data_IF_260090194136
#
_entry.id   IF_260090194136
#
_cell.length_a   1.000
_cell.length_b   1.000
_cell.length_c   1.000
_cell.angle_alpha   90.00
_cell.angle_beta   90.00
_cell.angle_gamma   90.00
#
_symmetry.space_group_name_H-M   'P 1'
#
loop_
_entity.id
_entity.type
_entity.pdbx_description
1 polymer ?
#
# COMPACT_ATOMS: atom_id res chain seq x y z
N UNK A 1 -35.86 31.74 52.46
CA UNK A 1 -34.63 31.52 52.61
C UNK A 1 -34.09 30.08 51.78
N UNK A 2 -33.79 29.69 50.88
CA UNK A 2 -33.68 28.41 49.82
C UNK A 2 -32.37 28.66 49.39
N UNK A 3 -31.22 28.20 49.70
CA UNK A 3 -30.32 27.90 49.54
C UNK A 3 -29.76 27.14 48.08
N UNK A 4 -29.66 28.09 47.08
CA UNK A 4 -29.44 27.49 45.98
C UNK A 4 -27.93 27.46 45.95
N UNK A 5 -27.74 25.27 46.00
CA UNK A 5 -26.32 24.84 45.86
C UNK A 5 -26.23 25.35 44.43
N UNK A 6 -25.14 26.46 44.30
CA UNK A 6 -24.23 26.29 42.95
C UNK A 6 -23.65 24.81 42.95
N UNK A 7 -23.75 23.69 41.94
CA UNK A 7 -23.30 22.41 41.57
C UNK A 7 -21.39 23.69 40.50
N UNK A 8 -21.09 23.68 41.13
CA UNK A 8 -18.88 24.56 40.18
C UNK A 8 -19.08 23.25 39.19
N UNK A 9 -19.82 23.64 38.36
CA UNK A 9 -19.27 22.61 37.34
C UNK A 9 -17.69 22.68 37.04
N UNK A 10 -16.71 21.74 37.23
CA UNK A 10 -15.36 21.80 36.94
C UNK A 10 -15.20 22.74 35.50
N UNK A 11 -14.76 23.67 35.33
CA UNK A 11 -14.26 23.84 33.18
C UNK A 11 -12.97 23.51 33.43
N UNK A 12 -12.79 22.25 33.78
CA UNK A 12 -11.87 21.42 32.68
C UNK A 12 -12.20 22.39 31.31
N UNK A 13 -11.12 22.78 30.88
CA UNK A 13 -10.82 22.84 28.87
C UNK A 13 -11.29 21.89 28.00
N UNK A 14 -12.64 21.96 27.54
CA UNK A 14 -13.58 21.35 26.71
C UNK A 14 -12.59 21.23 25.17
N UNK A 15 -11.90 20.17 24.82
CA UNK A 15 -11.12 20.05 23.82
C UNK A 15 -12.28 20.09 22.52
N UNK A 16 -12.51 20.60 21.17
CA UNK A 16 -13.23 21.01 20.37
C UNK A 16 -12.94 19.64 19.23
N UNK A 17 -14.04 18.90 18.95
CA UNK A 17 -13.79 18.06 17.86
C UNK A 17 -12.72 17.99 17.18
N UNK A 18 -11.78 17.42 16.97
CA UNK A 18 -10.53 17.57 16.41
C UNK A 18 -10.62 16.78 15.00
N UNK A 19 -11.58 16.21 14.84
CA UNK A 19 -12.28 15.48 13.40
C UNK A 19 -12.86 16.32 12.60
N UNK A 20 -12.54 16.47 11.14
CA UNK A 20 -13.30 17.09 10.38
C UNK A 20 -14.92 16.60 10.31
N UNK A 21 -15.84 17.26 9.44
CA UNK A 21 -17.22 16.70 9.54
C UNK A 21 -17.45 15.80 8.52
N UNK A 22 -18.06 14.99 8.50
CA UNK A 22 -18.36 14.23 7.49
C UNK A 22 -19.03 14.29 6.19
N UNK A 23 -18.29 15.13 5.80
CA UNK A 23 -18.86 15.59 4.40
C UNK A 23 -18.76 14.67 2.88
N UNK A 24 -19.33 15.38 1.54
CA UNK A 24 -18.62 14.46 0.79
C UNK A 24 -17.42 14.50 0.43
N UNK A 25 -16.78 15.99 0.86
CA UNK A 25 -15.12 16.20 0.92
C UNK A 25 -14.47 15.29 2.10
N UNK A 26 -14.80 15.12 2.75
CA UNK A 26 -14.18 14.12 3.54
C UNK A 26 -14.11 13.04 2.87
N UNK A 27 -14.70 12.07 2.25
CA UNK A 27 -14.77 11.04 1.51
C UNK A 27 -13.90 11.15 0.36
N UNK A 28 -14.09 12.55 -0.20
CA UNK A 28 -13.39 12.51 -1.95
C UNK A 28 -11.33 12.76 -1.30
N UNK A 29 -11.14 13.25 -0.25
CA UNK A 29 -10.08 13.78 -0.08
C UNK A 29 -9.45 12.90 0.94
N UNK A 30 -10.42 11.79 1.63
CA UNK A 30 -9.68 10.60 2.39
C UNK A 30 -9.25 9.14 0.76
N UNK A 31 -9.96 9.30 -0.23
CA UNK A 31 -9.65 8.44 -0.77
C UNK A 31 -8.45 8.79 -1.75
N UNK A 32 -8.47 9.94 -2.32
CA UNK A 32 -7.55 10.99 -2.55
C UNK A 32 -6.09 10.78 -1.68
N UNK A 33 -5.95 10.81 -0.04
CA UNK A 33 -4.74 10.25 0.54
C UNK A 33 -4.67 8.54 0.50
N UNK A 34 -5.72 8.32 0.75
CA UNK A 34 -5.35 6.53 0.21
C UNK A 34 -4.20 6.12 -1.00
N UNK A 35 -4.91 6.81 -1.79
CA UNK A 35 -4.22 6.63 -3.08
C UNK A 35 -2.94 6.89 -3.18
N UNK A 36 -2.83 7.97 -2.67
CA UNK A 36 -1.22 8.49 -2.64
C UNK A 36 -0.71 7.91 -1.36
N UNK A 37 -0.96 7.27 -0.64
CA UNK A 37 -0.13 6.41 0.15
C UNK A 37 0.32 5.16 0.02
N UNK A 38 -0.13 4.57 -1.08
CA UNK A 38 0.08 3.69 -2.17
C UNK A 38 1.08 3.94 -3.04
N UNK A 39 1.04 4.59 -3.95
CA UNK A 39 1.83 5.11 -5.23
C UNK A 39 2.90 5.89 -4.75
N UNK A 40 3.01 6.96 -3.62
CA UNK A 40 4.12 7.24 -2.95
C UNK A 40 5.27 6.91 -2.59
N UNK A 41 4.12 5.81 -1.60
CA UNK A 41 5.44 4.59 -0.92
C UNK A 41 6.20 4.00 -1.76
N UNK A 42 5.86 3.38 -3.13
CA UNK A 42 6.14 2.95 -3.86
C UNK A 42 7.06 3.39 -4.64
N UNK A 43 7.01 4.98 -5.08
CA UNK A 43 8.40 5.75 -5.95
C UNK A 43 9.10 6.10 -5.05
N UNK A 44 9.23 6.10 -3.47
CA UNK A 44 10.22 6.27 -3.01
C UNK A 44 11.27 5.46 -2.79
N UNK A 45 10.57 4.13 -2.51
CA UNK A 45 10.94 2.61 -2.39
C UNK A 45 12.01 2.85 -3.78
N UNK A 46 11.34 2.61 -4.90
CA UNK A 46 12.32 1.88 -6.19
C UNK A 46 12.84 3.36 -6.86
N UNK A 47 12.63 5.00 -6.71
CA UNK A 47 13.27 5.96 -7.07
C UNK A 47 14.19 6.10 -6.38
N UNK A 48 14.20 6.31 -5.23
CA UNK A 48 15.62 6.93 -4.31
C UNK A 48 16.47 6.27 -3.69
N UNK A 49 16.01 4.89 -3.87
CA UNK A 49 17.19 3.66 -3.63
C UNK A 49 17.49 3.72 -2.45
N UNK A 50 16.71 4.35 -1.40
CA UNK A 50 17.04 4.20 -0.13
C UNK A 50 16.39 2.67 0.72
N UNK A 51 15.75 1.95 -0.38
CA UNK A 51 15.22 0.73 0.63
C UNK A 51 13.89 0.74 1.94
N UNK A 52 13.80 -0.49 1.79
CA UNK A 52 11.94 -0.46 2.12
C UNK A 52 12.37 -0.06 3.73
N UNK A 53 13.55 -0.69 4.34
CA UNK A 53 13.61 -0.29 5.99
C UNK A 53 13.80 0.87 6.24
N UNK A 54 15.08 1.77 5.20
CA UNK A 54 15.56 3.39 5.68
C UNK A 54 14.51 4.18 5.46
N UNK A 55 13.40 3.55 4.35
CA UNK A 55 12.09 4.43 3.90
C UNK A 55 11.67 4.70 5.22
N UNK A 56 10.70 3.11 5.69
CA UNK A 56 10.42 3.18 6.53
C UNK A 56 10.43 4.11 7.74
N UNK A 57 12.00 3.95 8.40
CA UNK A 57 12.25 4.66 9.54
C UNK A 57 12.32 6.19 9.33
N UNK A 58 12.29 6.75 8.25
CA UNK A 58 12.25 8.51 8.00
C UNK A 58 11.41 8.39 8.25
N UNK A 59 9.89 7.51 7.47
CA UNK A 59 8.00 8.29 7.85
C UNK A 59 7.77 7.72 8.94
N UNK A 60 8.67 7.03 9.89
CA UNK A 60 7.94 6.94 10.90
C UNK A 60 8.46 7.66 12.10
N UNK A 61 9.62 8.84 11.34
CA UNK A 61 10.22 9.47 12.71
C UNK A 61 9.24 11.22 11.57
N UNK A 62 8.58 11.07 10.41
CA UNK A 62 7.36 12.38 10.62
C UNK A 62 6.75 11.59 10.42
N UNK A 63 6.02 10.53 11.02
CA UNK A 63 5.13 9.98 11.55
C UNK A 63 4.76 10.62 12.91
N UNK A 64 5.77 10.12 13.91
CA UNK A 64 5.86 10.61 15.09
C UNK A 64 5.75 12.52 15.59
N UNK A 65 6.81 13.27 14.40
CA UNK A 65 6.60 14.36 14.59
C UNK A 65 5.05 15.39 14.21
N UNK A 66 5.04 15.16 12.87
CA UNK A 66 3.56 14.87 12.17
C UNK A 66 2.15 14.81 13.41
N UNK A 67 2.00 13.73 13.88
CA UNK A 67 1.44 12.85 14.79
C UNK A 67 1.70 13.96 16.65
N UNK A 68 2.45 14.23 17.05
CA UNK A 68 3.43 14.99 17.44
C UNK A 68 2.32 16.06 17.89
N UNK A 69 2.82 17.03 16.54
CA UNK A 69 1.93 18.62 16.14
C UNK A 69 0.19 18.50 16.48
N UNK A 70 -0.44 17.17 15.61
CA UNK A 70 -1.91 16.74 15.77
C UNK A 70 -2.10 16.93 17.46
N UNK A 71 -1.44 16.24 18.03
CA UNK A 71 -1.81 15.76 18.83
C UNK A 71 -1.50 16.97 19.89
N UNK A 72 -0.80 18.17 19.76
CA UNK A 72 -0.49 19.51 20.69
C UNK A 72 -1.93 20.48 20.42
N UNK A 73 -2.17 20.33 18.98
CA UNK A 73 -3.28 20.84 18.82
C UNK A 73 -4.85 20.94 19.75
N UNK A 74 -5.93 22.23 19.80
CA UNK A 74 -6.50 22.01 20.64
C UNK A 74 -8.19 21.81 19.98
N UNK A 75 -8.11 22.35 18.70
CA UNK A 75 -9.15 22.01 17.71
C UNK A 75 -8.36 21.82 16.77
N UNK A 76 -9.86 21.34 15.84
CA UNK A 76 -9.45 21.04 14.05
C UNK A 76 -8.60 21.60 13.15
N UNK A 77 -7.23 21.87 12.41
CA UNK A 77 -6.97 22.35 11.56
C UNK A 77 -6.74 21.98 10.14
N UNK A 78 -7.28 22.26 9.16
CA UNK A 78 -7.84 21.26 8.15
C UNK A 78 -6.24 20.55 7.67
N UNK A 79 -5.35 21.69 7.80
CA UNK A 79 -3.96 21.23 7.05
C UNK A 79 -3.07 20.37 7.82
N UNK A 80 -3.33 20.19 9.33
CA UNK A 80 -2.21 19.54 10.17
C UNK A 80 -3.26 18.09 10.01
N UNK A 81 -4.25 17.98 10.30
CA UNK A 81 -4.90 16.71 10.23
C UNK A 81 -4.79 15.97 8.67
N UNK A 82 -4.89 16.81 7.80
CA UNK A 82 -4.94 15.51 6.27
C UNK A 82 -3.54 15.53 6.54
N UNK A 83 -2.35 16.39 6.67
CA UNK A 83 -0.96 16.20 6.51
C UNK A 83 -0.79 14.86 7.19
N UNK A 84 -0.93 14.75 8.76
CA UNK A 84 -1.08 13.74 9.47
C UNK A 84 -1.66 12.49 8.68
N UNK A 85 -3.07 12.75 7.95
CA UNK A 85 -3.75 11.57 7.35
C UNK A 85 -3.01 11.00 6.00
N UNK A 86 -1.99 12.07 5.50
CA UNK A 86 -1.02 11.58 4.31
C UNK A 86 0.19 10.50 4.72
N UNK A 87 0.68 10.69 5.93
CA UNK A 87 2.11 10.59 6.24
C UNK A 87 1.37 9.35 6.83
N UNK A 88 0.42 8.93 7.50
CA UNK A 88 -0.25 7.73 8.43
C UNK A 88 -0.80 6.96 7.20
N UNK A 89 -0.84 7.38 6.06
CA UNK A 89 -1.64 6.46 4.97
C UNK A 89 0.34 5.93 4.24
N UNK A 90 1.04 6.93 4.03
CA UNK A 90 2.21 6.43 3.63
C UNK A 90 3.32 5.19 4.67
N UNK A 91 2.95 5.33 5.31
CA UNK A 91 3.88 4.80 6.82
C UNK A 91 3.19 3.31 7.21
N UNK A 92 1.44 3.41 7.00
CA UNK A 92 1.08 2.04 7.07
C UNK A 92 1.30 1.19 5.52
N UNK A 93 1.29 1.80 4.21
CA UNK A 93 1.87 1.20 3.46
C UNK A 93 3.08 0.21 3.78
N UNK A 94 4.66 1.02 3.85
CA UNK A 94 5.49 0.24 4.14
C UNK A 94 5.77 -0.14 5.22
N UNK A 95 4.80 -0.63 6.22
CA UNK A 95 4.91 -1.12 7.38
C UNK A 95 4.03 -2.55 6.54
N UNK A 96 3.53 -2.62 5.75
CA UNK A 96 2.63 -3.91 5.27
C UNK A 96 3.99 -4.69 4.28
N UNK A 97 4.74 -3.85 3.68
CA UNK A 97 5.44 -3.56 2.31
C UNK A 97 6.39 -4.60 3.33
N UNK A 98 6.87 -3.85 4.29
CA UNK A 98 8.17 -4.77 4.91
C UNK A 98 8.32 -6.38 5.75
N UNK A 99 6.54 -6.04 6.01
CA UNK A 99 6.23 -7.70 6.51
C UNK A 99 6.24 -8.87 4.66
N UNK A 100 5.28 -8.11 4.14
CA UNK A 100 5.44 -9.16 2.46
C UNK A 100 6.34 -9.08 2.14
N UNK A 101 7.18 -8.18 1.46
CA UNK A 101 7.93 -7.82 0.67
C UNK A 101 9.46 -8.58 1.52
N UNK A 102 10.36 -7.77 2.37
CA UNK A 102 10.98 -7.77 3.05
C UNK A 102 10.84 -9.17 3.78
N UNK A 103 10.17 -9.48 4.45
CA UNK A 103 10.09 -10.64 5.71
C UNK A 103 9.41 -11.46 4.80
N UNK A 104 8.57 -11.34 3.64
CA UNK A 104 8.59 -12.69 3.01
C UNK A 104 6.65 -13.57 3.56
N UNK A 105 6.42 -12.65 4.24
CA UNK A 105 5.06 -12.80 5.42
C UNK A 105 3.96 -12.91 4.72
N UNK A 106 3.23 -14.09 4.30
CA UNK A 106 1.77 -14.38 3.78
C UNK A 106 0.99 -13.12 3.79
N UNK A 107 0.16 -12.34 2.29
CA UNK A 107 -0.76 -11.40 2.66
C UNK A 107 -2.21 -12.11 3.26
N UNK A 108 -2.43 -13.14 3.33
CA UNK A 108 -3.66 -13.81 3.76
C UNK A 108 -3.03 -13.51 5.37
N UNK A 109 -2.01 -13.94 6.00
CA UNK A 109 -1.81 -13.44 7.36
C UNK A 109 -1.43 -12.14 7.78
N UNK A 110 -1.19 -11.82 7.24
CA UNK A 110 -0.32 -9.91 7.18
C UNK A 110 -2.43 -9.69 7.48
N UNK A 111 -2.91 -10.01 6.74
CA UNK A 111 -4.64 -9.41 6.24
C UNK A 111 -4.81 -9.88 7.69
N UNK A 112 -4.99 -11.31 8.22
CA UNK A 112 -5.77 -11.60 9.55
C UNK A 112 -5.05 -11.20 10.62
N UNK A 113 -4.12 -10.70 10.77
CA UNK A 113 -3.16 -10.19 11.92
C UNK A 113 -3.71 -8.77 12.51
N UNK A 114 -3.47 -7.87 11.07
CA UNK A 114 -4.39 -6.38 11.08
C UNK A 114 -5.64 -6.68 11.83
N UNK A 115 -6.41 -7.29 10.85
CA UNK A 115 -7.69 -7.56 11.01
C UNK A 115 -7.86 -7.49 12.84
N UNK A 116 -7.73 -8.72 13.23
CA UNK A 116 -6.82 -8.90 14.87
C UNK A 116 -6.90 -8.20 15.40
N UNK A 117 -5.56 -7.44 15.13
CA UNK A 117 -4.98 -6.17 15.67
C UNK A 117 -5.72 -4.86 15.89
N UNK A 118 -6.70 -4.74 14.76
CA UNK A 118 -7.99 -3.14 14.44
C UNK A 118 -9.25 -4.10 15.84
N UNK A 119 -9.06 -5.39 15.97
CA UNK A 119 -10.58 -5.85 16.71
C UNK A 119 -10.44 -5.24 17.85
N UNK A 120 -8.98 -5.46 18.34
CA UNK A 120 -8.27 -5.46 19.71
C UNK A 120 -8.69 -4.37 19.94
N UNK A 121 -7.69 -2.92 19.18
CA UNK A 121 -8.00 -2.01 19.14
C UNK A 121 -9.05 -0.81 19.26
N UNK A 122 -10.31 -1.59 18.83
CA UNK A 122 -11.44 -0.98 18.76
C UNK A 122 -12.07 -2.10 19.98
N UNK A 123 -11.93 -3.10 20.56
CA UNK A 123 -12.61 -3.97 21.71
C UNK A 123 -11.62 -2.91 23.11
N UNK A 124 -10.74 -2.59 23.48
CA UNK A 124 -9.83 -2.36 24.10
C UNK A 124 -10.64 -0.38 23.91
N UNK A 125 -10.34 0.62 23.02
CA UNK A 125 -11.24 2.01 22.96
C UNK A 125 -12.50 1.56 23.44
N UNK A 126 -13.24 0.62 23.21
CA UNK A 126 -14.87 0.54 23.22
C UNK A 126 -14.70 0.06 24.92
N UNK A 127 -13.81 -0.74 25.60
CA UNK A 127 -13.75 -0.99 27.09
C UNK A 127 -13.64 0.26 28.22
N UNK A 128 -12.73 1.09 27.29
CA UNK A 128 -12.26 2.54 28.10
C UNK A 128 -13.41 3.51 27.86
N UNK A 129 -13.69 3.33 26.64
CA UNK A 129 -14.80 5.02 26.65
C UNK A 129 -15.79 4.57 26.53
N UNK A 130 -16.25 3.77 26.48
CA UNK A 130 -17.61 3.13 25.88
C UNK A 130 -17.81 3.91 24.51
N UNK A 131 -17.27 4.22 23.63
CA UNK A 131 -17.99 5.16 22.38
C UNK A 131 -16.81 4.69 21.39
N UNK A 132 -17.22 4.53 20.22
CA UNK A 132 -16.24 4.37 18.70
C UNK A 132 -16.35 5.49 18.14
N UNK A 133 -17.37 6.51 18.49
CA UNK A 133 -17.74 7.55 17.30
C UNK A 133 -16.78 8.62 17.47
N UNK A 134 -16.28 8.97 16.17
CA UNK A 134 -15.49 9.85 15.56
C UNK A 134 -15.90 11.53 16.32
N UNK A 135 -16.80 11.42 16.05
CA UNK A 135 -17.61 13.39 16.81
C UNK A 135 -17.22 13.31 18.04
N UNK A 136 -16.77 12.53 19.03
CA UNK A 136 -16.26 12.17 20.32
C UNK A 136 -15.08 12.24 20.84
N UNK A 137 -14.18 12.49 19.62
CA UNK A 137 -12.46 12.62 19.98
C UNK A 137 -12.30 14.07 20.68
N UNK A 138 -12.62 14.25 21.89
CA UNK A 138 -12.34 15.22 22.62
C UNK A 138 -11.44 15.63 24.22
N UNK A 139 -11.00 13.81 24.14
CA UNK A 139 -9.67 13.64 24.82
C UNK A 139 -8.40 12.72 24.01
N UNK A 140 -7.41 13.18 25.16
CA UNK A 140 -6.08 12.60 24.45
C UNK A 140 -6.22 11.38 24.74
N UNK A 141 -6.75 10.49 25.13
CA UNK A 141 -6.59 9.14 25.23
C UNK A 141 -7.75 8.31 23.88
N UNK A 142 -8.50 9.46 23.28
CA UNK A 142 -9.21 8.97 22.24
C UNK A 142 -8.90 9.14 21.38
N UNK A 143 -8.23 9.77 21.22
CA UNK A 143 -7.32 10.67 19.80
C UNK A 143 -6.21 9.52 19.63
N UNK A 144 -5.59 9.22 20.59
CA UNK A 144 -4.61 8.09 20.48
C UNK A 144 -5.17 7.03 19.96
N UNK A 145 -6.45 6.18 20.57
CA UNK A 145 -7.27 5.32 19.98
C UNK A 145 -7.47 5.83 18.65
N UNK A 146 -7.92 6.79 18.53
CA UNK A 146 -8.14 6.89 17.12
C UNK A 146 -7.32 7.58 16.17
N UNK A 147 -5.96 7.65 16.41
CA UNK A 147 -4.90 7.53 15.57
C UNK A 147 -4.62 6.14 15.39
N UNK A 148 -4.27 5.68 16.32
CA UNK A 148 -3.46 3.97 15.85
C UNK A 148 -4.99 3.39 15.51
N UNK A 149 -6.14 3.37 15.52
CA UNK A 149 -6.93 3.20 14.68
C UNK A 149 -6.88 2.80 13.21
N UNK A 150 -6.50 4.32 13.09
CA UNK A 150 -6.63 4.50 11.70
C UNK A 150 -4.89 4.09 10.96
N UNK A 151 -3.93 4.36 11.63
CA UNK A 151 -2.53 3.49 11.52
C UNK A 151 -2.91 2.18 10.90
N UNK A 152 -3.87 1.15 11.58
CA UNK A 152 -4.01 -0.14 11.65
C UNK A 152 -4.72 -0.58 10.41
N UNK A 153 -5.64 0.59 10.43
CA UNK A 153 -6.67 0.62 9.21
C UNK A 153 -6.42 0.49 7.62
N UNK A 154 -4.82 1.45 7.78
CA UNK A 154 -4.17 1.77 6.68
C UNK A 154 -3.20 0.81 6.20
N UNK A 155 -2.59 0.09 7.32
CA UNK A 155 -1.62 -1.46 7.00
C UNK A 155 -3.07 -2.91 6.67
N UNK A 156 -4.06 -2.35 7.32
CA UNK A 156 -5.07 -3.85 7.14
C UNK A 156 -5.28 -3.76 5.52
N UNK A 157 -5.66 -2.07 4.88
CA UNK A 157 -5.86 -2.17 4.00
C UNK A 157 -4.98 -2.18 3.07
N UNK A 158 -4.40 -1.87 2.57
CA UNK A 158 -2.84 -2.14 1.94
C UNK A 158 -2.82 -4.02 2.04
N UNK A 159 -2.78 -4.45 2.80
CA UNK A 159 -2.76 -6.13 2.84
C UNK A 159 -3.74 -7.05 2.47
N UNK A 160 -4.69 -6.34 2.69
CA UNK A 160 -6.18 -6.67 1.92
C UNK A 160 -6.54 -6.37 0.69
N UNK A 161 -6.07 -5.26 0.22
CA UNK A 161 -6.23 -5.04 -1.35
C UNK A 161 -5.20 -5.24 -2.22
N UNK A 162 -3.89 -5.99 -1.77
CA UNK A 162 -2.80 -6.78 -2.76
C UNK A 162 -2.94 -8.07 -2.52
N UNK A 163 -3.83 -8.48 -0.91
CA UNK A 163 -4.29 -10.12 -1.10
C UNK A 163 -5.59 -10.12 -2.22
N UNK A 164 -6.39 -9.39 -2.63
CA UNK A 164 -6.91 -9.24 -3.46
C UNK A 164 -6.94 -10.11 -4.83
N UNK A 165 -5.82 -8.85 -5.18
CA UNK A 165 -4.90 -9.05 -6.30
C UNK A 165 -4.11 -10.60 -6.50
N UNK A 166 -3.51 -11.11 -5.03
CA UNK A 166 -3.02 -12.20 -5.34
C UNK A 166 -4.03 -13.16 -5.28
N UNK A 167 -5.45 -13.37 -4.58
CA UNK A 167 -6.23 -14.49 -4.23
C UNK A 167 -6.91 -14.71 -5.79
N UNK A 168 -7.32 -13.71 -6.38
CA UNK A 168 -8.24 -13.37 -7.59
C UNK A 168 -7.65 -13.83 -9.14
N UNK A 169 -6.15 -12.92 -9.12
CA UNK A 169 -5.39 -12.97 -10.36
C UNK A 169 -6.37 -11.80 -10.65
N UNK A 170 -7.06 -10.95 -10.43
CA UNK A 170 -7.86 -9.67 -10.90
C UNK A 170 -6.59 -8.85 -11.03
N UNK A 171 -6.87 -8.05 -12.13
CA UNK A 171 -5.82 -6.65 -12.81
C UNK A 171 -6.52 -5.50 -11.45
N UNK A 172 -5.91 -4.81 -10.80
CA UNK A 172 -6.22 -3.75 -9.67
C UNK A 172 -7.13 -2.89 -10.21
N UNK A 173 -7.71 -2.63 -12.14
CA UNK A 173 -8.68 -1.85 -12.44
C UNK A 173 -10.29 -2.78 -12.11
N UNK A 174 -10.14 -4.21 -12.09
CA UNK A 174 -11.39 -4.62 -11.85
C UNK A 174 -11.04 -5.08 -10.46
N UNK A 175 -10.30 -5.52 -9.61
CA UNK A 175 -10.31 -5.35 -8.36
C UNK A 175 -10.62 -3.94 -7.22
N UNK A 176 -10.72 -2.73 -7.52
CA UNK A 176 -11.29 -2.09 -7.43
C UNK A 176 -12.96 -1.87 -7.20
N UNK A 177 -13.51 -2.56 -7.93
CA UNK A 177 -14.99 -2.61 -7.96
C UNK A 177 -15.75 -3.64 -7.10
N UNK A 178 -14.47 -4.45 -5.78
CA UNK A 178 -14.99 -5.00 -5.45
C UNK A 178 -15.13 -3.88 -3.90
N UNK A 179 -14.22 -3.29 -3.19
CA UNK A 179 -14.14 -2.54 -2.05
C UNK A 179 -15.25 -1.43 -2.23
N UNK A 180 -15.43 -1.16 -3.56
CA UNK A 180 -16.23 0.41 -4.21
C UNK A 180 -17.84 -0.73 -4.01
N UNK A 181 -18.13 -1.59 -4.47
CA UNK A 181 -19.17 -2.11 -4.23
C UNK A 181 -19.93 -2.34 -3.05
N UNK A 182 -18.66 -2.76 -2.20
CA UNK A 182 -19.31 -2.93 -0.25
C UNK A 182 -19.45 -1.58 0.30
N UNK A 183 -18.69 -0.63 -0.31
CA UNK A 183 -18.77 0.88 0.02
C UNK A 183 -20.28 1.20 -0.39
N UNK A 184 -20.81 1.22 -1.45
CA UNK A 184 -21.98 1.55 -1.96
C UNK A 184 -22.98 0.35 -0.99
N UNK A 185 -22.58 -0.41 -1.19
CA UNK A 185 -23.57 -1.64 -0.39
C UNK A 185 -23.93 -0.92 1.42
N UNK A 186 -22.52 -0.44 2.22
CA UNK A 186 -22.53 -0.16 3.46
C UNK A 186 -23.68 1.11 3.46
N UNK A 187 -23.22 1.91 2.31
CA UNK A 187 -24.16 3.41 2.35
C UNK A 187 -25.90 2.63 2.26
N UNK A 188 -25.92 1.77 1.70
CA UNK A 188 -27.06 1.39 1.53
C UNK A 188 -27.95 0.75 3.28
N UNK A 189 -27.00 0.20 3.17
CA UNK A 189 -27.23 -0.27 4.62
C UNK A 189 -27.85 0.70 6.03
N UNK A 190 -26.60 1.93 5.95
CA UNK A 190 -26.71 3.24 6.60
C UNK A 190 -28.23 3.86 6.41
N UNK A 191 -28.21 4.03 4.84
CA UNK A 191 -29.57 4.96 4.45
C UNK A 191 -30.73 4.07 4.76
N UNK A 192 -30.96 2.72 5.11
CA UNK A 192 -31.59 1.86 6.02
C UNK A 192 -31.67 1.47 7.37
N UNK A 193 -30.91 2.52 8.03
CA UNK A 193 -30.71 2.14 9.53
C UNK A 193 -30.05 1.70 10.48
N UNK A 194 -28.75 1.16 9.29
CA UNK A 194 -27.86 0.55 10.07
C UNK A 194 -27.27 1.23 11.19
N UNK A 195 -26.49 0.86 12.07
CA UNK A 195 -25.79 1.82 12.64
C UNK A 195 -24.59 2.62 12.15
N UNK A 196 -24.82 4.21 12.43
CA UNK A 196 -24.07 4.93 11.86
C UNK A 196 -22.29 4.60 11.99
N UNK A 197 -21.87 4.20 13.40
CA UNK A 197 -20.69 4.41 13.57
C UNK A 197 -20.15 3.40 13.17
N UNK A 198 -21.07 1.97 13.23
CA UNK A 198 -20.36 0.83 12.53
C UNK A 198 -20.19 1.00 10.98
N UNK A 199 -21.38 1.59 10.11
CA UNK A 199 -21.36 1.92 9.21
C UNK A 199 -20.18 2.67 8.63
N UNK A 200 -20.21 4.08 9.34
CA UNK A 200 -18.80 4.74 9.14
C UNK A 200 -17.44 3.87 9.36
N UNK A 201 -17.37 3.15 10.16
CA UNK A 201 -16.18 2.43 10.29
C UNK A 201 -15.74 1.25 9.26
N UNK A 202 -16.81 0.86 8.78
CA UNK A 202 -16.65 -0.17 7.75
C UNK A 202 -16.45 0.49 6.07
N UNK A 203 -16.99 1.65 6.25
CA UNK A 203 -16.87 2.16 4.86
C UNK A 203 -15.41 2.78 4.75
N UNK A 204 -14.81 3.33 5.77
CA UNK A 204 -13.82 3.86 6.25
C UNK A 204 -12.33 2.97 6.03
N UNK A 205 -12.62 1.88 6.38
CA UNK A 205 -11.59 0.75 6.14
C UNK A 205 -11.61 0.63 4.38
N UNK A 206 -13.14 0.20 3.90
CA UNK A 206 -13.07 -0.07 2.47
C UNK A 206 -12.36 0.67 1.66
N UNK A 207 -12.36 2.13 2.21
CA UNK A 207 -11.79 3.20 1.16
C UNK A 207 -10.20 3.35 1.33
N UNK A 208 -9.75 2.45 1.83
CA UNK A 208 -7.88 2.11 1.47
C UNK A 208 -7.86 0.92 0.92
N UNK A 209 -8.19 -0.30 0.72
CA UNK A 209 -7.77 -1.29 -0.41
C UNK A 209 -8.61 -0.83 -1.68
N UNK A 210 -9.67 0.17 -1.73
CA UNK A 210 -9.82 0.70 -2.67
C UNK A 210 -8.49 1.86 -3.52
N UNK A 211 -8.52 2.53 -2.62
CA UNK A 211 -7.07 3.47 -2.75
C UNK A 211 -6.10 2.58 -3.12
N UNK A 212 -5.66 1.42 -2.52
CA UNK A 212 -4.16 1.02 -3.15
C UNK A 212 -4.32 0.29 -4.37
N UNK A 213 -5.71 -0.39 -4.92
CA UNK A 213 -5.70 -1.09 -6.39
C UNK A 213 -6.02 0.07 -7.07
N UNK A 214 -6.31 1.60 -6.76
CA UNK A 214 -6.84 2.33 -7.65
C UNK A 214 -5.07 2.48 -8.28
N UNK A 215 -4.25 3.30 -7.24
CA UNK A 215 -2.70 3.53 -6.82
C UNK A 215 -1.91 2.73 -8.07
N UNK A 216 -2.58 1.08 -7.91
CA UNK A 216 -1.79 0.24 -8.32
C UNK A 216 -2.42 0.25 -9.35
N UNK A 217 -3.57 0.57 -10.10
CA UNK A 217 -4.33 0.56 -11.30
C UNK A 217 -4.07 1.23 -12.71
N UNK A 218 -3.69 2.79 -11.69
CA UNK A 218 -2.93 4.00 -12.73
C UNK A 218 -1.36 3.91 -12.29
N UNK A 219 -0.69 3.70 -11.49
CA UNK A 219 0.90 3.38 -11.33
C UNK A 219 1.40 2.16 -12.59
N UNK A 220 1.20 1.26 -12.23
CA UNK A 220 1.45 0.05 -13.08
C UNK A 220 1.44 -0.08 -14.93
N UNK A 221 2.38 -0.67 -15.26
CA UNK A 221 2.11 -0.65 -16.46
C UNK A 221 1.33 -1.55 -16.99
N UNK A 222 1.08 -1.47 -18.62
CA UNK A 222 -0.06 -2.10 -19.19
C UNK A 222 0.24 -3.92 -19.17
N UNK A 223 1.41 -3.91 -19.13
CA UNK A 223 1.48 -5.61 -19.47
C UNK A 223 1.70 -5.93 -17.38
N UNK A 224 1.25 -5.48 -16.68
CA UNK A 224 0.45 -5.35 -15.47
C UNK A 224 -1.16 -5.36 -15.53
N UNK A 225 -1.89 -5.08 -16.08
CA UNK A 225 -3.09 -5.02 -16.57
C UNK A 225 -3.49 -2.88 -15.51
N UNK A 226 -2.29 -2.42 -15.52
CA UNK A 226 -2.20 -0.70 -15.47
C UNK A 226 -2.40 -0.03 -16.62
N UNK A 227 -2.59 1.02 -16.28
CA UNK A 227 -2.89 1.95 -17.29
C UNK A 227 -1.38 3.08 -17.50
N UNK A 228 0.20 2.86 -16.87
CA UNK A 228 1.09 3.05 -16.94
C UNK A 228 1.05 4.51 -16.87
N UNK A 229 0.36 5.21 -16.28
CA UNK A 229 1.09 6.62 -15.65
C UNK A 229 2.61 6.80 -14.83
N UNK A 230 2.66 5.41 -14.12
CA UNK A 230 4.07 5.22 -13.48
C UNK A 230 3.56 6.22 -12.00
N UNK A 231 4.01 5.74 -10.91
CA UNK A 231 3.89 5.78 -9.60
C UNK A 231 4.54 7.38 -9.30
N UNK A 232 5.23 8.28 -10.12
CA UNK A 232 6.01 9.07 -9.70
C UNK A 232 4.45 10.42 -10.11
N UNK A 233 3.85 10.09 -11.85
CA UNK A 233 3.14 10.72 -12.21
C UNK A 233 1.71 10.90 -10.93
N UNK A 234 1.44 9.55 -10.62
CA UNK A 234 0.52 9.66 -9.84
C UNK A 234 0.35 10.17 -9.18
N UNK A 235 1.01 9.62 -7.97
CA UNK A 235 1.54 10.53 -6.71
C UNK A 235 1.37 12.09 -7.01
N UNK A 236 2.04 12.71 -7.99
CA UNK A 236 1.71 14.24 -8.10
C UNK A 236 0.55 14.87 -8.57
N UNK A 237 -0.35 14.21 -9.34
CA UNK A 237 -1.50 14.22 -9.56
C UNK A 237 -2.55 13.96 -8.40
N UNK A 238 -2.46 13.26 -7.49
CA UNK A 238 -3.28 13.12 -6.36
C UNK A 238 -2.52 13.98 -5.00
N UNK A 239 -1.06 14.20 -4.99
CA UNK A 239 -0.81 15.20 -3.85
C UNK A 239 -1.33 16.54 -4.24
N UNK A 240 -1.19 16.97 -5.80
CA UNK A 240 -1.86 18.32 -6.16
C UNK A 240 -3.35 18.60 -5.84
N UNK A 241 -4.29 16.99 -6.29
CA UNK A 241 -5.54 17.61 -5.77
C UNK A 241 -5.73 17.22 -4.12
N UNK A 242 -5.12 16.55 -3.39
CA UNK A 242 -5.16 16.93 -1.82
C UNK A 242 -4.93 18.29 -1.76
N UNK A 243 -3.90 19.04 -1.43
CA UNK A 243 -3.52 20.09 -1.71
C UNK A 243 -5.05 20.97 -2.08
N UNK A 244 -4.82 21.34 -3.38
CA UNK A 244 -6.17 22.02 -3.73
C UNK A 244 -7.44 21.70 -2.66
N UNK A 245 -8.29 20.75 -2.85
CA UNK A 245 -8.61 20.22 -1.52
C UNK A 245 -8.81 21.18 0.05
N UNK A 246 -7.46 20.82 0.30
CA UNK A 246 -7.16 21.59 1.90
C UNK A 246 -7.03 23.20 1.91
N UNK A 247 -6.38 23.21 0.69
CA UNK A 247 -6.92 25.06 0.50
C UNK A 247 -7.81 25.34 0.53
N UNK A 248 -9.12 24.37 -0.13
CA UNK A 248 -10.70 24.67 -0.38
C UNK A 248 -11.16 25.11 0.88
N UNK A 249 -11.03 23.54 1.72
CA UNK A 249 -11.46 23.19 3.00
C UNK A 249 -10.76 24.40 4.20
N UNK A 250 -9.94 24.94 3.79
CA UNK A 250 -8.96 25.66 5.13
C UNK A 250 -10.04 27.14 4.42
N UNK A 251 -9.83 27.70 3.50
CA UNK A 251 -10.98 28.58 3.46
C UNK A 251 -12.37 28.64 3.39
N UNK A 252 -12.57 27.75 3.00
CA UNK A 252 -14.48 27.66 3.31
C UNK A 252 -15.15 27.64 4.48
N UNK A 253 -13.95 26.61 4.94
CA UNK A 253 -14.32 25.79 6.53
C UNK A 253 -15.83 25.00 6.88
N UNK A 254 -15.98 24.46 5.34
CA UNK A 254 -17.32 23.97 5.29
C UNK A 254 -16.86 22.28 5.78
N UNK A 255 -15.93 21.96 6.67
CA UNK A 255 -15.92 20.84 7.08
C UNK A 255 -15.59 20.84 8.73
N UNK A 256 -15.62 22.19 9.27
CA UNK A 256 -15.63 22.75 10.34
C UNK A 256 -16.94 22.17 11.49
N UNK A 257 -16.72 21.74 12.01
CA UNK A 257 -18.06 21.39 12.80
C UNK A 257 -18.41 22.76 14.11
N UNK A 258 -19.98 23.48 13.01
CA UNK A 258 -20.46 24.39 14.23
C UNK A 258 -20.94 24.31 15.38
N UNK A 259 -20.75 24.99 16.33
CA UNK A 259 -21.38 24.61 17.63
C UNK A 259 -22.52 24.42 17.37
N UNK A 260 -23.56 25.22 16.36
CA UNK A 260 -24.82 25.20 16.09
C UNK A 260 -25.73 23.94 15.39
N UNK A 261 -24.49 23.11 15.07
CA UNK A 261 -25.08 21.80 14.26
C UNK A 261 -25.03 21.26 15.05
N UNK A 262 -24.44 20.66 16.56
CA UNK A 262 -24.31 19.97 17.22
C UNK A 262 -25.79 20.02 17.88
N UNK A 263 -26.48 21.23 18.01
CA UNK A 263 -27.78 21.05 19.02
C UNK A 263 -29.20 20.58 17.43
N UNK A 264 -28.90 20.90 16.39
CA UNK A 264 -29.48 20.55 15.50
C UNK A 264 -29.84 19.14 14.49
N UNK A 265 -28.58 18.54 14.72
CA UNK A 265 -28.47 17.58 14.28
C UNK A 265 -29.58 16.36 14.42
N UNK A 266 -30.45 15.92 13.38
CA UNK A 266 -31.93 14.91 13.74
C UNK A 266 -30.99 13.57 14.57
N UNK A 267 -31.26 13.22 15.28
CA UNK A 267 -30.44 12.37 16.23
C UNK A 267 -31.50 10.83 14.96
N UNK A 268 -29.87 10.51 14.32
CA UNK A 268 -31.06 9.35 13.42
C UNK A 268 -31.39 8.14 14.26
N UNK A 269 -33.21 8.54 15.05
CA UNK A 269 -33.30 7.14 16.22
C UNK A 269 -33.55 6.35 14.60
N UNK A 270 -32.51 4.99 15.24
CA UNK A 270 -32.59 3.98 14.86
C UNK A 270 -33.38 2.66 15.52
N UNK A 271 -34.33 2.42 15.36
CA UNK A 271 -34.88 1.45 16.02
C UNK A 271 -34.01 0.11 16.80
N UNK A 272 -34.01 0.11 17.80
CA UNK A 272 -33.30 -1.01 17.76
C UNK A 272 -32.93 -2.59 17.19
N UNK A 273 -34.50 -2.73 16.90
CA UNK A 273 -34.88 -4.10 15.77
C UNK A 273 -34.03 -4.22 14.58
N UNK A 274 -34.68 -2.59 13.77
CA UNK A 274 -34.32 -2.17 12.78
C UNK A 274 -32.43 -2.47 12.62
N UNK A 275 -31.51 -2.00 13.87
CA UNK A 275 -30.34 -1.96 13.93
C UNK A 275 -29.93 -3.62 13.98
N UNK A 276 -30.89 -4.31 14.57
CA UNK A 276 -30.50 -6.10 14.51
C UNK A 276 -30.77 -6.62 13.46
N UNK A 277 -31.82 -6.46 12.56
CA UNK A 277 -31.61 -6.51 11.42
C UNK A 277 -30.76 -6.14 10.29
N UNK A 278 -30.21 -4.82 10.29
CA UNK A 278 -29.33 -4.06 9.49
C UNK A 278 -28.03 -4.98 9.70
N UNK A 279 -27.79 -5.36 11.04
CA UNK A 279 -26.63 -6.26 11.31
C UNK A 279 -26.32 -7.89 10.32
N UNK A 280 -27.62 -8.05 10.56
CA UNK A 280 -27.83 -9.38 9.90
C UNK A 280 -27.87 -8.91 7.84
N UNK A 281 -28.13 -7.89 7.54
CA UNK A 281 -27.49 -7.72 6.13
C UNK A 281 -25.94 -7.53 6.29
N UNK A 282 -25.12 -6.27 6.69
CA UNK A 282 -24.05 -6.59 7.05
C UNK A 282 -22.91 -8.28 6.84
N UNK A 283 -24.02 -9.08 8.24
CA UNK A 283 -23.46 -10.37 7.88
C UNK A 283 -23.59 -11.05 6.42
N UNK A 284 -24.92 -10.90 5.87
CA UNK A 284 -24.97 -11.22 4.32
C UNK A 284 -24.00 -11.21 3.41
N UNK A 285 -23.80 -9.51 3.45
CA UNK A 285 -22.66 -8.85 2.72
C UNK A 285 -21.03 -9.88 2.51
N UNK A 286 -20.92 -9.95 4.27
CA UNK A 286 -19.41 -10.34 4.70
C UNK A 286 -19.88 -11.83 3.88
N UNK A 287 -20.57 -12.80 3.93
CA UNK A 287 -20.54 -13.88 3.27
C UNK A 287 -20.83 -14.45 2.28
N UNK A 288 -21.21 -12.90 1.54
CA UNK A 288 -21.48 -13.02 -0.07
C UNK A 288 -19.87 -12.73 -0.74
N UNK A 289 -19.31 -11.71 0.06
CA UNK A 289 -17.83 -11.38 -0.24
C UNK A 289 -17.41 -12.20 0.25
N UNK A 290 -17.08 -13.34 1.10
CA UNK A 290 -16.08 -14.77 1.21
C UNK A 290 -16.70 -15.42 0.11
N UNK A 291 -17.80 -16.22 0.08
CA UNK A 291 -17.94 -17.06 -1.24
C UNK A 291 -17.84 -16.65 -3.14
N UNK A 292 -17.84 -14.97 -2.84
CA UNK A 292 -17.05 -14.30 -4.36
C UNK A 292 -15.30 -14.63 -4.56
N UNK A 293 -15.11 -14.56 -3.32
CA UNK A 293 -13.78 -14.76 -2.88
C UNK A 293 -12.84 -16.09 -3.04
N UNK A 294 -13.68 -16.58 -2.32
CA UNK A 294 -13.42 -18.63 -2.28
C UNK A 294 -13.18 -19.12 -4.06
N UNK A 295 -14.37 -18.18 -4.89
CA UNK A 295 -14.61 -18.71 -6.09
C UNK A 295 -14.15 -18.15 -6.61
N UNK A 296 -13.51 -16.98 -6.87
CA UNK A 296 -12.80 -16.90 -7.62
C UNK A 296 -11.20 -16.88 -7.60
N UNK A 297 -10.90 -17.44 -6.59
CA UNK A 297 -9.75 -18.22 -5.95
C UNK A 297 -9.82 -19.63 -6.57
N UNK A 298 -11.09 -19.96 -6.76
CA UNK A 298 -10.68 -21.62 -7.67
C UNK A 298 -10.88 -21.59 -9.13
N UNK A 299 -10.84 -19.73 -9.39
CA UNK A 299 -10.70 -20.18 -10.97
C UNK A 299 -9.25 -20.16 -11.29
N UNK A 300 -9.42 -21.03 -13.00
CA UNK A 300 -7.62 -20.59 -13.44
C UNK A 300 -7.33 -19.12 -13.34
N UNK A 301 -6.30 -18.96 -12.55
CA UNK A 301 -5.70 -17.54 -12.85
C UNK A 301 -4.16 -17.26 -12.79
N UNK A 302 -3.54 -16.80 -13.44
CA UNK A 302 -2.12 -16.49 -13.22
C UNK A 302 -1.44 -15.00 -12.30
N UNK A 303 -1.08 -15.75 -11.33
CA UNK A 303 -0.91 -14.54 -10.04
C UNK A 303 -0.54 -13.02 -10.95
N UNK A 304 -1.11 -12.30 -11.06
CA UNK A 304 0.32 -10.89 -11.30
C UNK A 304 0.53 -10.54 -10.02
N UNK A 305 1.86 -10.92 -9.74
CA UNK A 305 2.45 -10.48 -8.93
C UNK A 305 2.07 -9.26 -8.05
N UNK A 306 1.37 -8.90 -7.54
CA UNK A 306 0.70 -8.42 -6.15
C UNK A 306 2.50 -7.66 -5.63
N UNK A 307 3.35 -7.40 -6.32
CA UNK A 307 4.38 -6.93 -5.67
C UNK A 307 5.25 -5.82 -7.14
N UNK A 308 4.38 -4.50 -6.90
CA UNK A 308 5.56 -3.44 -7.70
C UNK A 308 7.02 -3.47 -7.28
N UNK A 309 7.53 -3.64 -9.03
CA UNK A 309 8.66 -3.98 -8.99
C UNK A 309 10.14 -2.84 -8.05
N UNK A 310 10.37 -3.91 -7.20
CA UNK A 310 11.86 -3.74 -7.53
C UNK A 310 12.37 -3.96 -8.03
N UNK A 311 13.40 -3.22 -9.21
CA UNK A 311 14.28 -3.42 -10.14
C UNK A 311 14.85 -4.73 -9.26
N UNK A 312 14.11 -5.86 -9.12
CA UNK A 312 14.54 -6.70 -8.36
C UNK A 312 13.54 -8.11 -7.69
N UNK A 313 12.33 -8.10 -8.87
CA UNK A 313 11.60 -9.42 -8.26
C UNK A 313 11.37 -9.90 -9.63
N UNK A 314 11.95 -10.84 -9.61
CA UNK A 314 11.92 -12.34 -10.36
C UNK A 314 10.20 -12.43 -10.25
N UNK A 315 9.40 -12.34 -11.57
CA UNK A 315 8.58 -13.29 -11.84
C UNK A 315 10.11 -14.82 -12.21
N UNK A 316 10.79 -15.67 -11.24
CA UNK A 316 11.85 -16.38 -11.46
C UNK A 316 11.08 -17.31 -13.29
N UNK A 317 11.18 -16.54 -13.99
CA UNK A 317 11.54 -17.26 -15.73
C UNK A 317 11.69 -18.35 -15.83
N UNK A 318 11.12 -19.42 -15.11
CA UNK A 318 12.02 -20.84 -15.37
C UNK A 318 11.66 -21.38 -16.55
N UNK A 319 12.59 -21.84 -17.39
CA UNK A 319 13.13 -22.83 -18.61
C UNK A 319 12.50 -24.08 -17.40
N UNK A 320 11.34 -24.55 -18.78
CA UNK A 320 11.28 -25.79 -18.65
C UNK A 320 12.02 -27.39 -18.63
N UNK A 321 12.36 -28.20 -18.22
CA UNK A 321 13.25 -28.91 -18.25
C UNK A 321 13.52 -29.13 -19.29
N UNK A 322 14.69 -29.05 -19.89
CA UNK A 322 15.50 -29.47 -21.34
C UNK A 322 15.42 -27.59 -22.02
N UNK A 323 14.62 -27.13 -21.96
CA UNK A 323 14.87 -25.57 -22.73
C UNK A 323 15.95 -24.75 -22.25
N UNK A 324 16.18 -24.23 -23.45
CA UNK A 324 17.41 -22.98 -23.60
C UNK A 324 17.11 -21.87 -24.03
N UNK A 325 17.48 -20.91 -22.83
CA UNK A 325 17.25 -19.47 -23.07
C UNK A 325 17.63 -18.81 -24.38
N UNK A 326 18.57 -19.86 -24.71
CA UNK A 326 19.11 -18.61 -26.04
C UNK A 326 18.41 -19.71 -27.63
N UNK A 327 17.56 -20.34 -27.25
CA UNK A 327 17.32 -21.49 -28.59
C UNK A 327 16.71 -20.37 -29.23
N UNK A 328 16.31 -19.49 -28.88
CA UNK A 328 15.90 -18.69 -30.15
C UNK A 328 16.71 -17.40 -30.65
N UNK A 329 18.11 -16.83 -29.62
CA UNK A 329 18.56 -15.95 -30.01
C UNK A 329 19.72 -16.34 -31.00
N UNK A 330 19.95 -15.24 -32.02
CA UNK A 330 21.34 -15.38 -32.86
C UNK A 330 22.18 -15.87 -32.13
N UNK A 331 22.99 -16.97 -32.90
CA UNK A 331 24.14 -17.64 -32.62
C UNK A 331 25.30 -16.86 -32.52
N UNK A 332 25.25 -15.74 -32.92
CA UNK A 332 26.74 -14.44 -32.89
C UNK A 332 26.43 -13.83 -31.78
N UNK A 333 25.41 -13.45 -31.30
CA UNK A 333 25.24 -12.97 -29.61
C UNK A 333 25.21 -13.42 -28.59
N UNK A 334 24.72 -15.00 -28.65
CA UNK A 334 24.78 -15.93 -28.23
C UNK A 334 26.94 -15.89 -27.41
N UNK A 335 27.19 -16.45 -28.67
CA UNK A 335 28.81 -16.64 -28.80
C UNK A 335 29.28 -15.36 -28.20
N UNK A 336 28.80 -14.10 -28.65
CA UNK A 336 29.47 -12.76 -27.81
C UNK A 336 29.08 -12.71 -26.54
N UNK A 337 28.05 -12.45 -25.53
CA UNK A 337 27.77 -13.28 -24.30
C UNK A 337 28.40 -13.75 -23.65
N UNK A 338 28.62 -15.20 -24.05
CA UNK A 338 29.51 -16.18 -23.89
C UNK A 338 31.06 -16.27 -23.55
N UNK A 339 31.54 -15.54 -24.35
CA UNK A 339 32.78 -14.72 -24.29
C UNK A 339 33.01 -13.66 -23.22
N UNK A 340 32.45 -12.92 -23.16
CA UNK A 340 32.11 -11.82 -22.31
C UNK A 340 31.87 -12.28 -20.62
N UNK A 341 31.34 -13.31 -20.61
CA UNK A 341 30.82 -14.11 -19.51
C UNK A 341 32.35 -14.91 -19.10
N UNK A 342 32.58 -15.54 -19.89
CA UNK A 342 33.91 -16.35 -19.64
C UNK A 342 35.48 -15.55 -18.91
N UNK A 343 35.42 -14.69 -20.50
CA UNK A 343 36.37 -13.66 -19.75
C UNK A 343 36.59 -12.62 -18.49
N UNK A 344 34.83 -12.79 -18.42
CA UNK A 344 34.38 -12.02 -17.05
C UNK A 344 35.21 -12.96 -15.77
N UNK A 345 34.76 -14.27 -16.10
CA UNK A 345 34.91 -15.24 -14.88
C UNK A 345 36.58 -15.55 -14.98
N UNK A 346 37.64 -15.53 -15.69
CA UNK A 346 38.69 -15.55 -16.24
C UNK A 346 39.44 -14.89 -14.82
N UNK A 347 39.00 -13.01 -14.95
CA UNK A 347 39.53 -12.10 -14.27
C UNK A 347 39.58 -12.60 -13.05
N UNK A 348 37.98 -13.23 -12.39
CA UNK A 348 37.54 -12.95 -11.25
C UNK A 348 38.66 -14.45 -10.76
N UNK A 349 38.99 -15.48 -11.53
CA UNK A 349 39.46 -16.43 -11.32
C UNK A 349 41.18 -16.31 -10.98
N UNK A 350 41.51 -14.71 -11.23
CA UNK A 350 42.95 -14.60 -11.25
C UNK A 350 42.90 -13.24 -10.43
N UNK A 351 42.04 -13.31 -9.64
CA UNK A 351 42.01 -12.23 -8.36
C UNK A 351 42.38 -10.37 -9.42
N UNK A 352 42.02 -10.85 -10.56
CA UNK A 352 41.89 -9.28 -10.94
C UNK A 352 40.40 -8.35 -10.99
N UNK A 353 39.76 -8.27 -9.56
CA UNK A 353 38.65 -7.83 -9.36
C UNK A 353 38.07 -6.58 -10.15
N UNK A 354 39.55 -5.76 -10.18
CA UNK A 354 39.02 -4.41 -11.12
C UNK A 354 38.91 -4.85 -12.57
N UNK A 355 39.72 -5.64 -13.41
CA UNK A 355 39.49 -5.69 -14.39
C UNK A 355 37.93 -6.35 -14.66
N UNK A 356 37.53 -7.66 -13.82
CA UNK A 356 35.89 -7.90 -13.50
C UNK A 356 35.38 -7.10 -14.13
N UNK A 357 35.23 -5.88 -12.85
CA UNK A 357 33.89 -5.37 -12.98
C UNK A 357 34.24 -4.09 -14.35
N UNK A 358 35.24 -4.10 -14.49
CA UNK A 358 35.27 -3.36 -16.06
C UNK A 358 34.86 -4.36 -16.83
N UNK A 359 35.02 -5.15 -17.29
CA UNK A 359 34.68 -6.48 -18.25
C UNK A 359 32.53 -6.56 -18.02
N UNK A 360 32.84 -6.50 -17.23
CA UNK A 360 31.53 -7.00 -16.89
C UNK A 360 30.39 -5.72 -17.38
N UNK A 361 30.59 -4.80 -17.44
CA UNK A 361 30.10 -3.21 -17.96
C UNK A 361 30.01 -3.51 -19.63
N UNK A 362 30.95 -4.43 -20.54
CA UNK A 362 30.71 -4.58 -21.54
C UNK A 362 29.79 -5.29 -21.73
N UNK A 363 29.35 -6.33 -20.69
CA UNK A 363 27.75 -7.41 -20.93
C UNK A 363 26.75 -6.58 -20.64
N UNK A 364 27.29 -5.79 -19.89
CA UNK A 364 25.51 -4.84 -19.53
C UNK A 364 25.28 -3.77 -21.24
N UNK A 365 26.14 -3.18 -21.40
CA UNK A 365 26.17 -2.89 -22.84
C UNK A 365 25.73 -3.66 -23.57
N UNK A 366 26.67 -4.36 -24.14
CA UNK A 366 26.20 -5.48 -25.44
C UNK A 366 24.78 -5.97 -24.72
N UNK A 367 24.61 -6.47 -23.93
CA UNK A 367 22.83 -6.94 -23.57
C UNK A 367 21.78 -5.75 -23.75
N UNK A 368 22.14 -4.67 -23.04
CA UNK A 368 21.32 -3.52 -23.37
C UNK A 368 21.05 -3.18 -24.87
N UNK A 369 22.16 -2.85 -25.29
CA UNK A 369 22.26 -2.36 -26.83
C UNK A 369 21.24 -3.60 -27.65
N UNK A 370 21.15 -4.72 -27.59
CA UNK A 370 20.03 -5.93 -27.89
C UNK A 370 19.09 -6.12 -27.68
N UNK A 371 18.48 -5.28 -26.61
CA UNK A 371 17.16 -5.47 -26.08
C UNK A 371 16.11 -5.66 -27.08
N UNK A 372 15.91 -4.06 -27.76
CA UNK A 372 14.77 -4.40 -28.88
C UNK A 372 14.99 -5.46 -30.58
N UNK A 373 15.92 -5.82 -30.11
CA UNK A 373 15.87 -7.34 -31.23
C UNK A 373 15.92 -8.69 -30.50
N UNK A 374 16.61 -8.99 -29.52
CA UNK A 374 16.70 -9.88 -28.55
C UNK A 374 15.28 -10.34 -27.92
N UNK A 375 14.72 -9.67 -27.26
CA UNK A 375 13.65 -9.52 -26.12
C UNK A 375 12.17 -9.76 -27.02
N UNK A 376 12.19 -9.52 -27.73
CA UNK A 376 10.91 -10.10 -28.99
C UNK A 376 11.07 -11.34 -29.63
N UNK A 377 12.15 -12.06 -29.84
CA UNK A 377 12.20 -13.04 -29.91
C UNK A 377 12.01 -14.38 -29.01
N UNK A 378 12.59 -14.18 -27.84
CA UNK A 378 12.12 -15.41 -26.60
C UNK A 378 12.39 -14.45 -25.71
N UNK A 379 10.75 -13.74 -25.42
CA UNK A 379 10.64 -13.30 -24.12
C UNK A 379 10.92 -13.96 -23.11
N UNK A 380 10.63 -14.87 -22.79
CA UNK A 380 10.73 -15.58 -21.25
C UNK A 380 12.25 -16.14 -21.12
N UNK A 381 12.94 -16.35 -22.28
CA UNK A 381 14.25 -16.86 -22.29
C UNK A 381 15.26 -15.42 -22.36
N UNK A 382 14.73 -14.19 -22.24
CA UNK A 382 15.28 -12.97 -22.49
C UNK A 382 15.19 -12.68 -20.79
N UNK A 383 13.81 -13.17 -20.06
CA UNK A 383 13.72 -12.59 -18.56
C UNK A 383 14.58 -13.44 -17.82
N UNK A 384 14.88 -14.72 -18.05
CA UNK A 384 15.89 -15.44 -17.73
C UNK A 384 17.41 -14.93 -17.19
N UNK A 385 17.62 -14.76 -18.70
CA UNK A 385 19.04 -14.58 -18.63
C UNK A 385 19.49 -12.97 -18.14
N UNK A 386 18.46 -11.82 -18.39
CA UNK A 386 18.57 -10.60 -17.75
C UNK A 386 18.41 -10.78 -16.16
N UNK A 387 17.37 -11.43 -15.51
CA UNK A 387 17.99 -12.06 -14.10
C UNK A 387 18.74 -12.55 -13.69
N UNK A 388 19.91 -13.18 -14.38
CA UNK A 388 21.21 -14.11 -14.07
C UNK A 388 22.64 -12.98 -14.42
N UNK A 389 21.88 -12.13 -15.58
CA UNK A 389 23.29 -11.09 -15.83
C UNK A 389 23.07 -10.11 -14.45
N UNK A 390 22.01 -9.62 -13.88
CA UNK A 390 21.58 -9.01 -12.97
C UNK A 390 22.62 -9.01 -11.75
N UNK A 391 22.26 -10.44 -11.66
CA UNK A 391 22.91 -11.19 -10.27
C UNK A 391 24.70 -11.01 -10.81
N UNK A 392 24.59 -11.58 -11.70
CA UNK A 392 26.29 -11.06 -11.55
C UNK A 392 26.77 -10.02 -11.77
N UNK A 393 26.34 -8.57 -12.21
CA UNK A 393 26.15 -7.53 -12.01
C UNK A 393 26.55 -6.56 -10.39
N UNK A 394 25.17 -7.37 -9.99
CA UNK A 394 25.18 -7.02 -8.30
C UNK A 394 26.33 -7.75 -7.78
N UNK A 395 27.05 -8.79 -7.64
CA UNK A 395 28.16 -9.60 -7.42
C UNK A 395 29.26 -9.05 -7.56
N UNK A 396 29.52 -8.31 -8.60
CA UNK A 396 30.69 -8.01 -9.35
C UNK A 396 30.79 -6.54 -8.90
N UNK A 397 29.95 -5.71 -8.37
CA UNK A 397 29.47 -4.95 -7.93
C UNK A 397 29.45 -4.30 -6.34
N UNK A 398 29.46 -5.29 -6.12
CA UNK A 398 29.21 -5.26 -4.34
C UNK A 398 30.53 -4.84 -3.88
N UNK A 399 30.23 -3.42 -2.78
CA UNK A 399 30.95 -2.84 -1.76
C UNK A 399 31.90 -3.51 -1.27
N UNK A 400 31.70 -5.13 -1.22
CA UNK A 400 32.57 -6.18 -0.47
C UNK A 400 32.66 -7.18 -1.70
N UNK A 401 32.86 -6.89 -2.56
CA UNK A 401 32.90 -9.07 -3.18
C UNK A 401 33.19 -9.72 -2.62
N UNK A 402 32.69 -10.74 -2.91
CA UNK A 402 32.55 -12.28 -3.03
C UNK A 402 33.13 -13.10 -3.87
N UNK A 403 34.27 -13.63 -3.75
CA UNK A 403 34.67 -14.70 -5.31
C UNK A 403 34.18 -15.28 -5.13
N UNK A 404 33.72 -16.22 -4.05
CA UNK A 404 32.83 -17.21 -4.11
C UNK A 404 31.10 -17.24 -4.95
N UNK A 405 30.85 -16.36 -4.52
CA UNK A 405 29.02 -15.59 -4.75
C UNK A 405 29.70 -15.17 -6.98
N UNK A 406 30.30 -14.20 -7.09
CA UNK A 406 30.61 -13.70 -8.14
C UNK A 406 30.99 -14.87 -9.16
N UNK A 407 32.01 -15.94 -8.76
CA UNK A 407 32.17 -17.46 -9.70
C UNK A 407 31.17 -18.16 -9.68
N UNK A 408 29.91 -18.21 -9.00
CA UNK A 408 28.67 -18.74 -8.43
C UNK A 408 27.99 -18.13 -9.58
N UNK A 409 27.70 -17.06 -9.80
CA UNK A 409 26.85 -16.22 -10.73
C UNK A 409 27.38 -16.22 -11.75
N UNK A 410 28.32 -16.17 -12.57
CA UNK A 410 29.35 -16.33 -13.83
C UNK A 410 28.59 -17.48 -14.14
N UNK A 411 29.49 -18.87 -13.44
CA UNK A 411 28.94 -20.18 -13.72
C UNK A 411 27.51 -20.23 -14.11
N UNK A 412 26.26 -19.91 -13.41
CA UNK A 412 25.27 -20.05 -13.84
C UNK A 412 24.57 -19.37 -14.96
N UNK A 413 25.38 -18.32 -15.61
CA UNK A 413 24.98 -17.60 -16.37
C UNK A 413 25.53 -18.09 -17.91
N UNK A 414 26.72 -18.39 -17.38
CA UNK A 414 27.45 -19.24 -18.54
C UNK A 414 26.89 -20.88 -18.94
N UNK A 415 25.59 -21.56 -18.42
CA UNK A 415 25.14 -22.22 -17.95
C UNK A 415 23.90 -21.81 -19.08
N UNK A 416 23.13 -20.78 -18.79
CA UNK A 416 22.57 -20.11 -19.24
C UNK A 416 22.62 -19.73 -20.56
N UNK A 417 23.84 -19.65 -20.89
CA UNK A 417 23.84 -19.01 -22.37
C UNK A 417 24.29 -20.36 -23.65
N UNK A 418 24.35 -21.37 -22.85
CA UNK A 418 24.53 -22.64 -23.51
C UNK A 418 23.24 -22.54 -24.36
#
# INVERSE_FOLDING_TARGET
>A
MTKTSATAATTGRAMLSKVPEITVWFWIIKILCTTVGESFADWINMTLGLGLNATALIFTAVLVAVLGWQLSLTRYVPFVYWLTVVVVSVTGTLYTDILTDDLQVPLALSTSVFAAVLAVVFGVWWARERTLSIHSIVTLPRECFYWLAILVTFALGTASGDWILELTGWGPGISVLLPAGLIVAVVIGWRLGANAVLSFWLAYILTRPLGANLGDWLGFPPDQQGLGLGTAMTSVIFLTAILATVVYLTVTRSDVIEEHERSNTPAVTTHPARERVMHGYYGVIAVATGVLLVWAAGQPHSVAAASEAESGSSVTATLAPGQSATAKFPPAETVKFRTITADTLAKVQAGDQAGATARIKDLETAWDDGQATLQPLDDNGWTVLDGQIDHVLTALRAGQPDPATEKQALTTLLTGLQ
#
